data_IF_811091351568
#
_entry.id   IF_811091351568
#
_cell.length_a   1.000
_cell.length_b   1.000
_cell.length_c   1.000
_cell.angle_alpha   90.00
_cell.angle_beta   90.00
_cell.angle_gamma   90.00
#
_symmetry.space_group_name_H-M   'P 1'
#
loop_
_entity.id
_entity.type
_entity.pdbx_description
1 polymer ?
#
# COMPACT_ATOMS: atom_id res chain seq x y z
N UNK A 1 -37.59 -24.05 3.98
CA UNK A 1 -36.37 -23.86 4.26
C UNK A 1 -35.66 -22.81 3.25
N UNK A 2 -36.49 -22.64 1.96
CA UNK A 2 -35.89 -21.49 1.23
C UNK A 2 -35.41 -20.18 0.76
N UNK A 3 -36.64 -19.91 2.05
CA UNK A 3 -36.53 -18.25 2.88
C UNK A 3 -35.40 -18.21 3.80
N UNK A 4 -35.11 -19.31 4.83
CA UNK A 4 -33.65 -18.86 5.35
C UNK A 4 -32.21 -18.96 4.35
N UNK A 5 -32.74 -19.60 3.65
CA UNK A 5 -31.34 -19.57 2.60
C UNK A 5 -31.13 -18.03 1.92
N UNK A 6 -32.45 -17.88 1.52
CA UNK A 6 -32.64 -16.62 0.69
C UNK A 6 -31.51 -15.45 1.74
N UNK A 7 -32.31 -15.10 3.00
CA UNK A 7 -32.10 -14.60 3.80
C UNK A 7 -30.51 -14.94 4.40
N UNK A 8 -30.06 -16.14 4.06
CA UNK A 8 -28.32 -15.86 4.66
C UNK A 8 -27.53 -15.51 3.40
N UNK A 9 -28.12 -15.38 2.08
CA UNK A 9 -27.67 -15.26 0.91
C UNK A 9 -27.24 -13.80 0.99
N UNK A 10 -28.49 -13.33 1.53
CA UNK A 10 -29.13 -11.71 1.52
C UNK A 10 -28.14 -10.88 2.27
N UNK A 11 -27.94 -11.76 3.54
CA UNK A 11 -26.63 -10.98 4.60
C UNK A 11 -24.86 -11.33 4.27
N UNK A 12 -24.77 -12.18 3.71
CA UNK A 12 -23.51 -12.19 2.79
C UNK A 12 -23.19 -11.04 1.79
N UNK A 13 -24.28 -10.80 1.00
CA UNK A 13 -24.33 -9.58 0.04
C UNK A 13 -24.10 -8.49 0.49
N UNK A 14 -24.75 -7.85 1.41
CA UNK A 14 -24.60 -6.83 2.11
C UNK A 14 -23.31 -6.86 2.97
N UNK A 15 -22.61 -8.10 3.93
CA UNK A 15 -21.16 -7.84 4.29
C UNK A 15 -20.45 -7.52 3.10
N UNK A 16 -20.42 -8.45 2.08
CA UNK A 16 -19.57 -8.10 1.50
C UNK A 16 -19.29 -6.66 0.60
N UNK A 17 -20.31 -5.81 0.36
CA UNK A 17 -20.39 -4.42 0.52
C UNK A 17 -19.42 -3.45 1.31
N UNK A 18 -19.51 -3.85 2.29
CA UNK A 18 -18.95 -2.86 3.56
C UNK A 18 -17.64 -3.45 3.49
N UNK A 19 -17.28 -4.22 3.14
CA UNK A 19 -16.02 -4.55 3.01
C UNK A 19 -14.78 -3.79 2.56
N UNK A 20 -15.17 -3.43 1.17
CA UNK A 20 -14.54 -2.66 0.26
C UNK A 20 -14.63 -0.82 0.45
N UNK A 21 -14.34 -0.78 1.48
CA UNK A 21 -13.11 0.67 1.76
C UNK A 21 -12.07 0.56 0.71
N UNK A 22 -11.91 1.47 -0.33
CA UNK A 22 -10.83 1.88 -1.61
C UNK A 22 -10.34 2.79 -0.73
N UNK A 23 -9.08 2.33 -0.22
CA UNK A 23 -8.05 2.80 0.54
C UNK A 23 -8.06 4.53 -0.92
N UNK A 24 -8.00 5.61 -0.34
CA UNK A 24 -7.76 6.66 -0.49
C UNK A 24 -6.15 6.96 -0.69
N UNK A 25 -5.59 6.58 -1.87
CA UNK A 25 -4.23 7.25 -2.37
C UNK A 25 -3.79 7.92 -2.05
N UNK A 26 -3.16 8.75 -1.13
CA UNK A 26 -2.69 9.82 -1.01
C UNK A 26 -1.65 10.25 -1.93
N UNK A 27 -1.87 10.86 -2.87
CA UNK A 27 0.02 11.15 -3.35
C UNK A 27 0.51 12.15 -2.51
N UNK A 28 1.77 11.48 -2.14
CA UNK A 28 2.68 12.43 -1.25
C UNK A 28 3.18 13.27 -2.33
N UNK A 29 3.58 14.80 -2.04
CA UNK A 29 3.99 15.63 -3.25
C UNK A 29 5.46 15.63 -2.68
N UNK A 30 6.38 15.50 -3.46
CA UNK A 30 7.57 15.53 -3.31
C UNK A 30 8.49 16.36 -2.14
N UNK A 31 9.11 16.50 -1.59
CA UNK A 31 9.83 17.64 -0.95
C UNK A 31 11.05 17.93 -1.78
N UNK A 32 10.95 19.32 -2.40
CA UNK A 32 11.95 20.37 -3.15
C UNK A 32 12.73 21.18 -2.81
N UNK A 33 14.04 20.52 -2.88
CA UNK A 33 14.96 21.64 -1.82
C UNK A 33 15.69 22.24 -2.91
N UNK A 34 15.76 23.62 -3.18
CA UNK A 34 17.01 24.26 -3.71
C UNK A 34 18.09 24.21 -3.56
N UNK A 35 19.15 23.53 -4.10
CA UNK A 35 20.89 23.18 -3.51
C UNK A 35 21.24 24.70 -4.01
N UNK A 36 21.93 25.10 -2.88
CA UNK A 36 22.42 26.53 -3.22
C UNK A 36 24.07 26.11 -3.67
N UNK A 37 24.23 26.72 -4.97
CA UNK A 37 25.72 26.48 -5.24
C UNK A 37 25.71 25.18 -7.06
N UNK A 38 24.74 24.45 -6.77
CA UNK A 38 24.87 23.94 -7.87
C UNK A 38 24.57 24.53 -9.56
N UNK A 39 23.28 25.51 -8.63
CA UNK A 39 23.21 25.71 -10.29
C UNK A 39 24.19 26.71 -11.49
N UNK A 40 25.62 26.96 -10.62
CA UNK A 40 26.50 27.10 -11.40
C UNK A 40 27.11 25.95 -12.47
N UNK A 41 26.88 24.64 -12.02
CA UNK A 41 27.43 23.88 -13.02
C UNK A 41 26.61 23.00 -13.84
N UNK A 42 24.98 23.33 -13.69
CA UNK A 42 24.27 22.57 -14.41
C UNK A 42 23.35 24.38 -15.38
N UNK A 43 24.05 25.28 -15.09
CA UNK A 43 23.96 26.35 -16.25
C UNK A 43 22.10 26.97 -15.63
N UNK A 44 21.84 26.49 -14.35
CA UNK A 44 20.37 27.19 -14.35
C UNK A 44 19.89 26.92 -12.59
N UNK A 45 18.49 27.24 -12.70
CA UNK A 45 18.16 26.99 -11.40
C UNK A 45 17.52 25.64 -11.40
N UNK A 46 18.75 24.84 -10.14
CA UNK A 46 18.40 23.33 -9.72
C UNK A 46 17.90 22.60 -8.43
N UNK A 47 16.41 22.09 -8.69
CA UNK A 47 15.94 21.48 -7.58
C UNK A 47 15.78 20.06 -6.98
N UNK A 48 16.66 19.23 -6.62
CA UNK A 48 16.28 18.52 -6.31
C UNK A 48 14.72 17.86 -5.19
N UNK A 49 13.60 17.09 -5.99
CA UNK A 49 12.69 16.85 -5.09
C UNK A 49 13.74 15.02 -4.57
N UNK A 50 12.79 15.01 -3.45
CA UNK A 50 13.34 13.74 -2.79
C UNK A 50 11.85 13.21 -2.21
N UNK A 51 10.99 11.86 -2.49
CA UNK A 51 10.25 11.31 -2.04
C UNK A 51 10.31 11.56 -0.45
N UNK A 52 9.47 11.40 0.09
CA UNK A 52 9.51 11.74 1.81
C UNK A 52 10.74 10.85 2.64
N UNK A 53 11.96 11.70 2.94
CA UNK A 53 13.09 10.75 3.09
C UNK A 53 12.04 10.22 5.19
N UNK A 54 11.92 8.90 4.91
CA UNK A 54 11.72 8.08 6.09
C UNK A 54 11.29 7.11 5.67
N UNK A 55 12.24 6.17 4.48
CA UNK A 55 11.88 4.58 4.46
C UNK A 55 12.42 4.40 5.46
N UNK A 56 11.76 4.25 6.71
CA UNK A 56 12.35 3.24 7.80
C UNK A 56 12.99 1.60 7.71
N UNK A 57 13.87 1.06 7.70
CA UNK A 57 13.90 -0.38 7.04
C UNK A 57 12.71 -0.47 7.45
N UNK A 58 12.16 -1.79 7.53
CA UNK A 58 10.68 -2.37 8.17
C UNK A 58 12.12 -3.47 9.23
N UNK A 59 11.56 -3.52 10.09
CA UNK A 59 11.94 -4.19 11.53
C UNK A 59 11.61 -5.66 10.79
N UNK A 60 12.49 -6.67 11.48
CA UNK A 60 12.67 -8.09 11.12
C UNK A 60 11.59 -8.96 11.40
N UNK A 61 10.94 -8.19 12.56
CA UNK A 61 9.22 -8.77 12.65
C UNK A 61 8.10 -8.41 11.44
N UNK A 62 8.41 -6.93 11.04
CA UNK A 62 7.69 -7.17 9.89
C UNK A 62 7.67 -7.52 8.65
N UNK A 63 9.04 -7.81 8.48
CA UNK A 63 9.63 -8.62 7.32
C UNK A 63 9.22 -10.69 7.53
N UNK A 64 9.31 -10.70 8.75
CA UNK A 64 8.81 -12.16 8.82
C UNK A 64 7.57 -12.74 8.91
N UNK A 65 6.22 -11.59 9.11
CA UNK A 65 4.90 -11.84 9.52
C UNK A 65 4.77 -11.60 7.58
N UNK A 66 5.20 -10.33 7.01
CA UNK A 66 5.49 -10.85 5.70
C UNK A 66 5.58 -12.25 5.06
N UNK A 67 6.34 -12.75 5.33
CA UNK A 67 6.69 -13.85 4.60
C UNK A 67 5.85 -15.22 5.15
N UNK A 68 5.51 -15.08 6.43
CA UNK A 68 4.32 -15.79 7.00
C UNK A 68 2.99 -15.82 6.58
N UNK A 69 2.87 -14.63 6.01
CA UNK A 69 1.84 -14.45 5.04
C UNK A 69 1.90 -14.66 3.86
N UNK A 70 2.55 -14.23 2.97
CA UNK A 70 3.20 -15.11 2.14
C UNK A 70 2.91 -16.46 1.77
N UNK A 71 3.82 -17.53 2.49
CA UNK A 71 3.48 -18.68 2.99
C UNK A 71 2.22 -19.51 2.92
N UNK A 72 1.12 -18.44 3.95
CA UNK A 72 -0.41 -18.83 4.52
C UNK A 72 -1.28 -18.86 3.05
N UNK A 73 -1.04 -17.55 2.20
CA UNK A 73 -1.52 -17.31 1.14
C UNK A 73 -0.64 -18.24 0.10
N UNK A 74 0.17 -19.17 -0.13
CA UNK A 74 0.79 -20.54 -0.69
C UNK A 74 -0.42 -21.33 -0.03
N UNK A 75 -1.47 -21.05 -0.15
CA UNK A 75 -2.64 -22.37 -0.40
C UNK A 75 -2.41 -22.83 -1.68
N UNK A 76 -2.40 -24.40 -1.59
CA UNK A 76 -2.64 -25.53 -3.20
C UNK A 76 -1.59 -25.81 -3.51
N UNK A 77 -1.70 -27.27 -3.43
CA UNK A 77 -1.27 -28.23 -4.48
C UNK A 77 -0.91 -27.73 -6.00
N UNK A 78 0.43 -27.23 -6.49
CA UNK A 78 0.51 -27.60 -7.60
C UNK A 78 0.87 -28.98 -7.86
N UNK A 79 -0.53 -29.66 -8.42
CA UNK A 79 0.35 -31.25 -8.57
C UNK A 79 0.65 -31.38 -9.56
#
# INVERSE_FOLDING_TARGET
MLIKTLLLCFLALVMCLQVSTARQYQFIPGRCTVQPGLEKQVGGPFTICTFPPKHVRPTQEDINAVIQHIQSLRLGHVQ
#
